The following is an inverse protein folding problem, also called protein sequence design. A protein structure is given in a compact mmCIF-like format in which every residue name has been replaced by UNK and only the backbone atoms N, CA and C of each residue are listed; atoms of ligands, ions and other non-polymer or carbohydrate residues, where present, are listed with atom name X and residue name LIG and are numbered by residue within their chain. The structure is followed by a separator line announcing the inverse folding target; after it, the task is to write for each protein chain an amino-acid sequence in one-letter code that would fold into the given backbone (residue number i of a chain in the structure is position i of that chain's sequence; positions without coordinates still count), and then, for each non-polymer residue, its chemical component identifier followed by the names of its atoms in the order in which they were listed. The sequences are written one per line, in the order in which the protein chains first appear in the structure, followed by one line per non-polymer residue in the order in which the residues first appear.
data_IF_172925936454
#
_entry.id   IF_172925936454
#
_cell.length_a   1.000
_cell.length_b   1.000
_cell.length_c   1.000
_cell.angle_alpha   90.00
_cell.angle_beta   90.00
_cell.angle_gamma   90.00
#
_symmetry.space_group_name_H-M   'P 1'
#
loop_
_entity.id
_entity.type
_entity.pdbx_description
1 polymer ?
#
# COMPACT_ATOMS: atom_id res chain seq x y z
N UNK A 1 -1.84 -4.05 17.24
CA UNK A 1 -1.84 -3.44 16.26
C UNK A 1 -0.17 -3.62 16.01
N UNK A 2 0.33 -3.78 14.56
CA UNK A 2 1.35 -3.93 14.31
C UNK A 2 1.86 -2.85 13.70
N UNK A 3 3.45 -2.37 13.82
CA UNK A 3 4.39 -1.63 13.48
C UNK A 3 4.27 -0.79 12.26
N UNK A 4 4.92 0.12 11.85
CA UNK A 4 5.32 0.25 10.48
C UNK A 4 6.67 -0.78 10.04
N UNK A 5 7.12 -0.98 11.18
CA UNK A 5 8.34 -1.54 10.34
C UNK A 5 7.88 -2.99 10.11
N UNK A 6 6.95 -3.66 10.97
CA UNK A 6 6.40 -4.84 10.67
C UNK A 6 6.07 -5.10 9.43
N UNK A 7 4.80 -3.63 9.12
CA UNK A 7 4.67 -3.82 7.51
C UNK A 7 5.78 -4.00 6.71
N UNK A 8 6.69 -2.79 6.34
CA UNK A 8 8.39 -3.04 5.68
C UNK A 8 8.23 -4.14 5.53
N UNK A 9 8.48 -4.93 6.67
CA UNK A 9 8.89 -6.97 6.56
C UNK A 9 8.32 -7.66 6.03
N UNK A 10 6.64 -7.07 6.32
CA UNK A 10 5.51 -8.18 5.88
C UNK A 10 5.89 -8.17 4.03
N UNK A 11 5.84 -6.72 3.85
CA UNK A 11 5.52 -6.37 2.03
C UNK A 11 7.00 -7.34 1.67
N UNK A 12 7.16 -8.02 0.58
CA UNK A 12 8.13 -8.53 -0.12
C UNK A 12 7.61 -8.75 -1.47
N UNK A 13 8.45 -8.75 -2.70
CA UNK A 13 7.76 -9.42 -3.61
C UNK A 13 7.41 -10.33 -4.22
N UNK A 14 6.33 -10.57 -4.17
CA UNK A 14 5.38 -11.75 -4.59
C UNK A 14 4.20 -11.83 -3.87
N UNK A 15 4.16 -10.76 -2.99
CA UNK A 15 2.85 -10.41 -1.91
C UNK A 15 2.12 -9.83 -2.74
N UNK A 16 0.71 -10.55 -2.48
CA UNK A 16 -0.26 -9.96 -3.24
C UNK A 16 -1.03 -8.67 -2.57
N UNK A 17 -1.79 -7.73 -2.72
CA UNK A 17 -1.92 -6.76 -2.12
C UNK A 17 -3.75 -6.30 -2.78
N UNK A 18 -4.33 -6.14 -2.55
CA UNK A 18 -5.95 -5.88 -2.54
C UNK A 18 -6.20 -4.28 -2.21
N UNK A 19 -6.63 -3.37 -3.10
CA UNK A 19 -7.00 -2.00 -2.70
C UNK A 19 -8.55 -2.25 -2.28
N UNK A 20 -8.41 -1.77 -0.96
CA UNK A 20 -9.76 -1.77 -0.39
C UNK A 20 -10.25 -0.43 -0.08
N UNK A 21 -9.51 0.66 -0.28
CA UNK A 21 -9.27 2.27 -0.14
C UNK A 21 -8.70 2.81 -0.73
N UNK A 22 -8.90 4.08 -1.84
CA UNK A 22 -8.08 5.19 -2.33
C UNK A 22 -8.63 6.37 -2.58
N UNK A 23 -8.24 7.05 -2.29
CA UNK A 23 -8.60 8.69 -2.33
C UNK A 23 -9.50 8.83 -3.57
N UNK A 24 -8.37 8.82 -4.48
CA UNK A 24 -8.89 9.03 -5.93
C UNK A 24 -10.11 7.58 -6.76
N UNK A 25 -10.53 6.44 -6.15
CA UNK A 25 -11.20 5.84 -6.15
C UNK A 25 -10.26 4.50 -7.42
N UNK A 26 -9.58 4.71 -7.62
CA UNK A 26 -8.56 3.66 -8.55
C UNK A 26 -8.46 2.21 -7.86
N UNK A 27 -8.21 1.57 -8.84
CA UNK A 27 -8.28 0.00 -8.09
C UNK A 27 -8.40 -0.41 -7.22
N UNK A 28 -9.98 0.03 -7.23
CA UNK A 28 -10.64 -1.01 -5.78
C UNK A 28 -11.05 -1.96 -6.27
N UNK A 29 -10.67 -2.88 -5.32
CA UNK A 29 -11.09 -4.25 -5.21
C UNK A 29 -10.10 -4.96 -6.03
N UNK A 30 -9.26 -4.72 -7.09
CA UNK A 30 -8.15 -5.33 -7.98
C UNK A 30 -6.87 -5.61 -6.88
N UNK A 31 -6.66 -6.89 -7.40
CA UNK A 31 -5.82 -7.77 -6.26
C UNK A 31 -4.21 -7.59 -7.30
N UNK A 32 -3.11 -6.78 -6.73
CA UNK A 32 -1.35 -6.93 -7.58
C UNK A 32 -0.59 -7.52 -6.89
N UNK A 33 0.43 -8.13 -7.58
CA UNK A 33 1.41 -8.57 -6.67
C UNK A 33 2.48 -7.17 -6.75
N UNK A 34 3.30 -7.45 -5.29
CA UNK A 34 4.19 -6.29 -5.26
C UNK A 34 5.53 -7.30 -6.29
N UNK A 35 5.72 -6.45 -7.46
CA UNK A 35 7.14 -6.33 -8.29
C UNK A 35 8.81 -6.08 -7.88
N UNK A 36 8.29 -5.34 -6.65
CA UNK A 36 9.88 -4.80 -6.78
C UNK A 36 9.80 -4.17 -4.86
N UNK A 37 10.73 -4.22 -4.19
CA UNK A 37 10.71 -3.36 -3.09
C UNK A 37 11.45 -2.61 -3.01
N UNK A 38 11.60 -1.32 -2.53
CA UNK A 38 12.36 -0.41 -2.62
C UNK A 38 12.47 0.30 -0.86
N UNK A 39 13.38 1.36 -0.54
CA UNK A 39 13.53 1.31 0.62
C UNK A 39 12.03 2.34 1.37
N UNK A 40 11.62 3.28 0.49
CA UNK A 40 10.47 4.16 0.86
C UNK A 40 9.41 4.02 -0.07
N UNK A 41 9.06 2.51 -0.55
CA UNK A 41 7.98 2.27 -1.53
C UNK A 41 8.01 1.55 -1.86
N UNK A 42 7.32 0.42 -2.42
CA UNK A 42 6.65 -1.02 -3.08
C UNK A 42 6.22 -0.66 -4.53
N UNK A 43 6.44 -1.36 -5.37
CA UNK A 43 6.23 -1.60 -6.70
C UNK A 43 5.02 -2.40 -7.02
N UNK A 44 3.84 -2.14 -7.43
CA UNK A 44 2.67 -3.33 -7.05
C UNK A 44 2.74 -3.06 -9.04
N UNK A 45 2.91 -4.62 -9.44
CA UNK A 45 2.88 -5.01 -10.63
C UNK A 45 1.04 -4.74 -11.70
N UNK A 46 0.77 -4.03 -12.50
CA UNK A 46 -0.29 -3.29 -12.88
C UNK A 46 -0.10 -3.54 -14.34
N UNK A 47 -1.16 -4.39 -14.74
CA UNK A 47 -2.17 -4.67 -16.11
C UNK A 47 -2.84 -3.08 -16.71
N UNK A 48 -2.24 -2.65 -17.67
CA UNK A 48 -2.72 -1.71 -18.34
C UNK A 48 -2.92 -2.21 -20.02
N UNK A 49 -3.77 -1.30 -20.91
CA UNK A 49 -4.12 -1.57 -22.39
C UNK A 49 -2.81 -1.55 -22.99
N UNK A 50 -1.63 -0.97 -22.41
CA UNK A 50 -0.31 -1.15 -23.14
C UNK A 50 0.77 -2.41 -22.96
N UNK A 51 0.16 -3.15 -21.90
CA UNK A 51 1.15 -4.09 -21.20
C UNK A 51 1.31 -3.69 -19.82
N UNK A 52 2.22 -4.85 -19.19
CA UNK A 52 2.83 -4.36 -17.64
C UNK A 52 3.61 -3.10 -17.28
N UNK A 53 3.15 -3.12 -16.39
CA UNK A 53 4.21 -1.29 -15.75
C UNK A 53 4.06 -1.60 -14.05
N UNK A 54 5.10 -0.77 -13.42
CA UNK A 54 4.92 -1.16 -12.18
C UNK A 54 4.52 0.50 -11.51
N UNK A 55 3.53 0.25 -10.52
CA UNK A 55 2.83 1.48 -9.99
C UNK A 55 3.31 1.19 -8.59
N UNK A 56 3.72 3.42 -8.38
CA UNK A 56 4.64 2.53 -6.90
C UNK A 56 3.33 2.88 -5.75
N UNK A 57 3.87 2.25 -5.00
CA UNK A 57 3.11 2.67 -3.54
C UNK A 57 3.94 2.91 -2.69
N UNK A 58 4.39 4.82 -2.46
CA UNK A 58 4.86 5.19 -1.60
C UNK A 58 4.64 5.36 -0.25
N UNK A 59 5.52 5.06 0.60
CA UNK A 59 5.34 4.96 2.61
C UNK A 59 5.31 6.78 2.56
N UNK A 60 4.50 6.59 3.20
CA UNK A 60 4.53 7.70 3.92
C UNK A 60 5.80 8.08 4.80
N UNK A 61 5.66 9.38 5.09
CA UNK A 61 7.51 9.73 5.47
C UNK A 61 7.62 9.31 7.32
N UNK A 62 6.45 9.07 8.05
CA UNK A 62 6.69 9.14 9.38
C UNK A 62 5.81 7.81 9.78
N UNK A 63 6.06 7.05 11.03
CA UNK A 63 5.05 5.88 11.34
C UNK A 63 3.56 6.73 11.63
N UNK A 64 3.50 7.64 11.95
CA UNK A 64 2.54 8.16 12.69
C UNK A 64 1.27 8.20 12.08
N UNK A 65 1.67 8.03 10.13
CA UNK A 65 0.93 8.20 9.05
C UNK A 65 0.39 6.74 9.16
N UNK A 66 0.87 6.17 9.69
CA UNK A 66 0.29 4.42 8.93
C UNK A 66 -0.25 3.55 10.36
N UNK A 67 -1.55 2.81 9.78
CA UNK A 67 -2.18 2.25 10.52
C UNK A 67 -1.89 0.42 10.36
N UNK A 68 -1.41 -0.46 11.09
CA UNK A 68 -1.01 -1.70 10.81
C UNK A 68 -2.08 -2.77 11.36
N UNK A 69 -3.08 -3.49 11.09
CA UNK A 69 -3.59 -4.31 12.30
C UNK A 69 -3.39 -5.24 11.08
N UNK A 70 -3.56 -6.69 11.83
CA UNK A 70 -3.91 -8.06 10.67
C UNK A 70 -2.69 -7.69 9.75
N UNK A 71 -4.27 -7.68 8.51
CA UNK A 71 -3.56 -8.14 7.65
C UNK A 71 -4.07 -6.59 6.83
N UNK A 72 -4.19 -5.37 7.16
CA UNK A 72 -4.98 -4.45 6.62
C UNK A 72 -3.85 -3.38 7.44
N UNK A 73 -3.52 -2.59 6.01
CA UNK A 73 -2.78 -1.44 6.34
C UNK A 73 -3.17 -0.09 5.58
N UNK A 74 -3.48 0.83 6.30
CA UNK A 74 -3.80 2.13 5.89
C UNK A 74 -2.81 3.55 5.98
N UNK A 75 -2.71 4.08 4.94
CA UNK A 75 -2.17 5.38 4.91
C UNK A 75 -2.82 6.39 4.80
N UNK A 76 -2.19 7.13 5.51
CA UNK A 76 -2.66 9.18 6.46
C UNK A 76 -1.99 9.88 5.67
N UNK A 77 -2.66 10.66 5.69
CA UNK A 77 -1.96 12.36 5.30
C UNK A 77 -2.32 13.63 6.52
N UNK A 78 -1.12 14.42 6.51
CA UNK A 78 -1.68 15.58 7.44
C UNK A 78 -1.91 16.30 6.64
N UNK A 79 -3.20 16.77 6.77
CA UNK A 79 -3.68 18.02 6.10
C UNK A 79 -4.78 18.71 6.80
N UNK A 80 -4.32 20.36 7.13
CA UNK A 80 -4.54 21.24 8.01
C UNK A 80 -4.49 20.99 9.88
N UNK A 81 -4.06 19.40 10.36
CA UNK A 81 -3.73 19.43 11.44
C UNK A 81 -4.68 17.94 11.49
N UNK A 82 -5.00 17.92 10.82
CA UNK A 82 -5.83 16.38 10.54
C UNK A 82 -5.14 15.07 10.05
N UNK A 83 -5.77 13.98 10.23
CA UNK A 83 -5.21 12.87 9.56
C UNK A 83 -6.37 12.29 8.55
N UNK A 84 -5.99 12.54 7.26
CA UNK A 84 -6.81 11.94 6.29
C UNK A 84 -6.35 10.67 5.49
N UNK A 85 -7.61 9.96 5.62
CA UNK A 85 -7.23 8.28 4.90
C UNK A 85 -6.47 8.65 3.55
N UNK A 86 -5.46 8.36 3.02
CA UNK A 86 -5.46 8.30 1.48
C UNK A 86 -5.98 6.67 0.72
N UNK A 87 -5.12 5.86 1.98
CA UNK A 87 -5.40 4.15 1.07
C UNK A 87 -5.35 3.51 1.76
N UNK A 88 -5.55 2.45 1.47
CA UNK A 88 -5.67 1.23 2.37
C UNK A 88 -5.62 -0.46 1.83
N UNK A 89 -5.01 -0.93 1.95
CA UNK A 89 -4.88 -2.55 1.52
C UNK A 89 -4.88 -3.06 2.39
N UNK A 90 -5.41 -4.46 1.72
CA UNK A 90 -5.53 -5.38 2.45
C UNK A 90 -4.36 -6.78 2.04
N UNK A 91 -3.25 -7.31 2.63
CA UNK A 91 -2.87 -8.39 2.17
C UNK A 91 -3.48 -9.75 1.75
N UNK A 92 -3.47 -10.12 0.92
CA UNK A 92 -4.42 -11.14 0.74
C UNK A 92 -3.61 -12.87 0.18
N UNK A 93 -2.79 -12.29 0.06
CA UNK A 93 -1.43 -13.51 -0.27
C UNK A 93 0.03 -12.79 0.37
N UNK A 94 1.22 -13.59 1.40
CA UNK A 94 1.77 -13.60 1.74
C UNK A 94 3.27 -13.91 0.55
#
# INVERSE_FOLDING_TARGET
MKTFAQLKRDLKVGTKLKCIFNHYGKYLNVVRPISKVQTNAVCLKTETESGTVNSYLDFPPTASLVKYNENVFEFYSKINGELIKTLAYEIVEY
#
